data_IF_302936974057
#
_entry.id   IF_302936974057
#
_cell.length_a   1.000
_cell.length_b   1.000
_cell.length_c   1.000
_cell.angle_alpha   90.00
_cell.angle_beta   90.00
_cell.angle_gamma   90.00
#
_symmetry.space_group_name_H-M   'P 1'
#
loop_
_entity.id
_entity.type
_entity.pdbx_description
1 polymer ?
#
# COMPACT_ATOMS: atom_id res chain seq x y z
N UNK A 1 1.44 -11.00 0.52
CA UNK A 1 2.88 -10.81 0.49
C UNK A 1 2.35 -9.45 -0.36
N UNK A 2 2.90 -8.48 -0.36
CA UNK A 2 3.50 -7.27 -1.59
C UNK A 2 3.77 -8.07 -2.43
N UNK A 3 3.18 -7.88 -3.77
CA UNK A 3 4.21 -8.13 -4.86
C UNK A 3 5.19 -7.47 -5.35
N UNK A 4 6.34 -7.58 -6.02
CA UNK A 4 7.60 -6.77 -5.85
C UNK A 4 7.91 -6.65 -7.29
N UNK A 5 8.32 -5.64 -7.64
CA UNK A 5 8.72 -5.53 -9.41
C UNK A 5 9.79 -4.43 -9.25
N UNK A 6 11.02 -5.05 -10.14
CA UNK A 6 11.83 -4.01 -10.06
C UNK A 6 12.13 -2.85 -10.98
N UNK A 7 12.35 -2.10 -10.77
CA UNK A 7 12.16 -0.96 -11.49
C UNK A 7 14.13 -0.51 -11.52
N UNK A 8 14.20 0.54 -12.70
CA UNK A 8 15.59 0.86 -13.27
C UNK A 8 15.79 2.41 -13.59
N UNK A 9 16.41 3.15 -13.83
CA UNK A 9 16.70 4.39 -14.17
C UNK A 9 17.81 5.01 -13.85
N UNK A 10 18.87 4.93 -15.06
CA UNK A 10 20.51 4.99 -15.21
C UNK A 10 21.36 4.74 -14.46
N UNK A 11 20.74 3.28 -14.09
CA UNK A 11 21.70 1.82 -13.62
C UNK A 11 21.59 1.86 -12.02
N UNK A 12 20.59 2.87 -11.48
CA UNK A 12 19.99 2.80 -10.09
C UNK A 12 18.93 1.87 -10.21
N UNK A 13 18.65 0.64 -9.13
CA UNK A 13 17.43 -0.01 -9.20
C UNK A 13 16.97 0.57 -8.17
N UNK A 14 15.40 0.21 -7.93
CA UNK A 14 15.03 0.28 -6.75
C UNK A 14 13.36 -0.59 -7.02
N UNK A 15 12.57 -0.89 -5.54
CA UNK A 15 11.63 -1.58 -5.93
C UNK A 15 10.09 -0.96 -6.04
N UNK A 16 9.64 -1.25 -6.93
CA UNK A 16 7.76 -0.98 -6.76
C UNK A 16 7.51 -2.03 -6.12
N UNK A 17 5.98 -1.78 -5.67
CA UNK A 17 4.85 -2.80 -4.78
C UNK A 17 3.68 -2.46 -4.94
N UNK A 18 3.05 -3.80 -5.22
CA UNK A 18 1.86 -3.80 -5.91
C UNK A 18 1.22 -5.07 -4.54
N UNK A 19 -0.41 -4.34 -4.73
CA UNK A 19 -1.27 -4.88 -3.58
C UNK A 19 -1.04 -4.29 -2.48
N UNK A 20 -1.51 -5.02 -1.59
CA UNK A 20 -1.98 -4.50 0.17
C UNK A 20 -0.53 -4.46 0.80
N UNK A 21 -0.12 -3.21 0.99
CA UNK A 21 0.94 -3.13 2.16
C UNK A 21 1.28 -3.17 3.27
N UNK A 22 1.41 -4.59 3.61
CA UNK A 22 1.08 -5.29 4.76
C UNK A 22 2.31 -4.32 5.76
N UNK A 23 3.19 -3.98 5.74
CA UNK A 23 4.74 -3.23 5.87
C UNK A 23 3.90 -1.97 6.52
N UNK A 24 3.04 -1.10 5.61
CA UNK A 24 2.03 -0.10 6.61
C UNK A 24 0.97 -0.14 7.13
N UNK A 25 0.64 -1.03 7.08
CA UNK A 25 -0.48 -1.55 8.01
C UNK A 25 0.08 -1.32 9.31
N UNK A 26 1.13 -2.25 9.52
CA UNK A 26 1.95 -2.69 11.26
C UNK A 26 2.79 -1.38 11.41
N UNK A 27 3.42 -0.82 10.37
CA UNK A 27 4.50 0.91 11.04
C UNK A 27 4.02 2.14 10.53
N UNK A 28 3.46 1.84 9.97
CA UNK A 28 2.61 3.62 8.93
C UNK A 28 3.67 4.07 9.19
N UNK A 29 4.19 5.25 8.89
CA UNK A 29 4.74 6.37 8.40
C UNK A 29 6.49 5.86 8.47
N UNK A 30 6.75 5.17 9.18
CA UNK A 30 7.94 4.57 9.27
C UNK A 30 8.30 4.13 7.77
N UNK A 31 7.46 3.35 6.97
CA UNK A 31 7.76 2.59 5.76
C UNK A 31 7.94 3.49 4.50
N UNK A 32 7.28 4.38 4.75
CA UNK A 32 7.74 6.04 3.57
C UNK A 32 9.45 6.45 3.69
N UNK A 33 9.18 6.35 5.35
CA UNK A 33 10.97 6.72 5.08
C UNK A 33 11.75 5.86 5.36
N UNK A 34 11.52 4.94 5.49
CA UNK A 34 12.61 3.59 4.79
C UNK A 34 13.03 3.87 3.14
N UNK A 35 11.79 4.00 2.90
CA UNK A 35 11.47 3.76 1.28
C UNK A 35 12.01 5.48 0.64
N UNK A 36 12.49 5.94 1.13
CA UNK A 36 12.95 7.62 0.95
C UNK A 36 11.91 7.94 0.71
N UNK A 37 10.56 8.11 0.54
CA UNK A 37 9.12 8.39 0.00
C UNK A 37 9.07 9.77 0.79
N UNK A 38 9.30 11.05 0.74
CA UNK A 38 8.81 12.18 1.83
C UNK A 38 7.80 12.36 1.90
N UNK A 39 7.22 12.29 0.26
CA UNK A 39 5.85 12.66 -0.14
C UNK A 39 4.90 12.15 0.58
N UNK A 40 5.57 10.91 1.18
CA UNK A 40 4.20 10.09 1.17
C UNK A 40 4.12 10.03 2.73
N UNK A 41 5.81 10.10 3.25
CA UNK A 41 5.94 10.37 4.82
C UNK A 41 5.19 11.32 5.66
N UNK A 42 5.34 12.43 4.91
CA UNK A 42 4.22 13.69 4.95
C UNK A 42 2.97 13.52 5.09
N UNK A 43 2.66 13.16 4.20
CA UNK A 43 0.86 12.41 4.24
C UNK A 43 0.52 11.73 5.63
N UNK A 44 1.50 10.53 5.71
CA UNK A 44 1.11 9.55 6.79
C UNK A 44 1.28 10.31 8.29
N UNK A 45 2.26 11.07 8.21
CA UNK A 45 2.42 12.00 9.34
C UNK A 45 1.43 12.96 9.94
N UNK A 46 0.77 13.67 8.61
CA UNK A 46 -0.07 14.74 9.01
C UNK A 46 -1.04 14.83 9.66
N UNK A 47 -2.37 13.24 9.89
CA UNK A 47 -3.22 12.84 10.98
C UNK A 47 -2.60 13.13 12.57
N UNK A 48 -1.53 12.84 12.81
CA UNK A 48 -0.77 12.97 14.11
C UNK A 48 -0.35 14.03 14.42
N UNK A 49 0.41 14.99 13.52
CA UNK A 49 0.30 16.25 13.61
C UNK A 49 -1.04 17.08 13.91
N UNK A 50 -1.63 16.63 13.10
CA UNK A 50 -3.22 17.71 13.17
C UNK A 50 -4.08 17.33 14.90
N UNK A 51 -3.53 16.00 15.40
CA UNK A 51 -4.14 15.47 16.33
C UNK A 51 -3.28 16.53 17.45
N UNK A 52 -2.33 17.03 17.46
CA UNK A 52 -0.88 17.48 18.10
C UNK A 52 -1.63 18.81 18.57
N UNK A 53 -1.75 19.38 17.12
CA UNK A 53 -2.50 20.62 17.00
C UNK A 53 -3.67 21.14 17.11
N UNK A 54 -5.04 20.37 17.61
CA UNK A 54 -6.02 20.40 18.41
C UNK A 54 -5.82 20.09 19.85
N UNK A 55 -4.68 19.46 20.76
CA UNK A 55 -4.35 19.51 21.61
C UNK A 55 -3.84 20.87 22.18
N UNK A 56 -3.26 21.40 21.33
CA UNK A 56 -2.24 22.57 21.43
C UNK A 56 -3.11 23.83 21.56
N UNK A 57 -4.23 23.51 20.83
CA UNK A 57 -5.06 24.88 20.72
C UNK A 57 -6.34 24.61 22.04
N UNK A 58 -5.72 23.99 22.81
CA UNK A 58 -7.27 23.63 23.89
C UNK A 58 -7.88 23.04 23.65
N UNK A 59 -8.76 22.28 22.33
CA UNK A 59 -9.72 21.69 22.05
C UNK A 59 -10.45 21.02 22.92
N UNK A 60 -11.61 21.25 23.79
CA UNK A 60 -12.70 20.44 24.13
C UNK A 60 -12.84 18.82 23.44
N UNK A 61 -11.59 17.53 23.74
CA UNK A 61 -11.42 16.44 23.34
C UNK A 61 -12.92 15.70 23.77
N UNK A 62 -13.62 16.57 24.93
CA UNK A 62 -14.56 15.54 25.87
C UNK A 62 -15.88 15.36 25.02
N UNK A 63 -16.17 16.81 23.97
CA UNK A 63 -16.78 16.76 22.58
C UNK A 63 -16.71 15.77 21.78
N UNK A 64 -17.20 14.75 21.78
CA UNK A 64 -17.75 13.62 20.81
C UNK A 64 -16.98 13.51 19.00
N UNK A 65 -18.07 15.34 18.77
CA UNK A 65 -17.82 15.34 17.60
C UNK A 65 -16.49 15.86 17.32
N UNK A 66 -15.74 17.08 17.93
CA UNK A 66 -14.47 17.07 18.10
C UNK A 66 -13.24 15.99 17.92
N UNK A 67 -13.64 15.17 19.03
CA UNK A 67 -12.96 14.00 18.79
C UNK A 67 -12.62 13.26 17.55
N UNK A 68 -13.72 13.15 17.29
CA UNK A 68 -14.15 12.24 16.05
C UNK A 68 -13.60 13.14 14.78
N UNK A 69 -13.66 14.48 14.63
CA UNK A 69 -13.09 15.24 13.39
C UNK A 69 -11.45 14.81 13.78
N UNK A 70 -10.77 14.94 14.86
CA UNK A 70 -9.50 14.59 14.82
C UNK A 70 -8.89 13.51 14.91
N UNK A 71 -9.69 12.56 15.39
CA UNK A 71 -8.99 11.00 15.45
C UNK A 71 -9.57 10.17 13.80
N UNK A 72 -10.55 11.05 13.35
CA UNK A 72 -10.53 10.29 11.85
C UNK A 72 -9.59 10.21 11.04
N UNK A 73 -8.81 11.14 10.77
CA UNK A 73 -7.54 11.21 9.88
C UNK A 73 -6.75 9.85 10.20
N UNK A 74 -6.53 9.69 11.66
CA UNK A 74 -6.11 8.55 12.22
C UNK A 74 -6.10 6.91 11.60
N UNK A 75 -7.34 7.18 12.01
CA UNK A 75 -7.98 5.82 10.98
C UNK A 75 -7.67 5.44 9.67
N UNK A 76 -8.05 6.85 9.13
CA UNK A 76 -7.78 6.78 7.78
C UNK A 76 -6.42 6.15 7.37
N UNK A 77 -5.61 6.87 7.65
CA UNK A 77 -3.83 6.07 7.61
C UNK A 77 -3.80 5.18 8.26
N UNK A 78 -4.60 4.56 9.08
CA UNK A 78 -4.45 3.65 9.92
C UNK A 78 -5.29 1.87 8.99
N UNK A 79 -6.23 2.41 8.47
CA UNK A 79 -6.61 1.26 8.02
C UNK A 79 -7.09 1.59 6.39
N UNK A 80 -6.75 2.53 5.69
CA UNK A 80 -6.74 2.80 4.25
C UNK A 80 -5.95 2.95 3.56
N UNK A 81 -5.11 3.95 3.85
CA UNK A 81 -3.39 3.86 3.22
C UNK A 81 -2.40 2.36 2.92
N UNK A 82 -2.71 1.64 3.88
CA UNK A 82 -2.00 0.32 3.33
C UNK A 82 -2.29 -0.42 2.30
N UNK A 83 -4.16 -0.09 1.68
CA UNK A 83 -4.33 -0.35 0.36
C UNK A 83 -3.91 0.43 -0.72
N UNK A 84 -3.50 1.88 -0.97
CA UNK A 84 -3.13 2.62 -1.51
C UNK A 84 -1.82 3.49 -2.16
N UNK A 85 -0.87 2.60 -0.54
CA UNK A 85 0.12 3.26 -0.14
C UNK A 85 1.14 2.78 -1.29
N UNK A 86 1.45 1.14 -1.81
CA UNK A 86 1.58 0.80 -2.81
C UNK A 86 1.95 1.03 -4.05
N UNK A 87 0.77 1.16 -4.36
CA UNK A 87 0.23 1.80 -5.31
C UNK A 87 0.68 3.07 -6.08
N UNK A 88 0.39 4.10 -5.32
CA UNK A 88 0.87 5.68 -5.45
C UNK A 88 2.45 5.46 -5.04
N UNK A 89 3.10 4.31 -4.23
CA UNK A 89 4.56 4.59 -4.55
C UNK A 89 4.96 4.52 -5.65
N UNK A 90 4.88 2.98 -6.18
CA UNK A 90 5.44 2.31 -7.33
C UNK A 90 4.94 3.66 -8.77
N UNK A 91 3.73 3.84 -8.91
CA UNK A 91 3.10 5.06 -9.95
C UNK A 91 4.14 6.28 -9.85
N UNK A 92 4.75 6.88 -8.29
CA UNK A 92 5.56 7.75 -8.43
C UNK A 92 6.65 7.50 -9.09
N UNK A 93 7.87 6.42 -8.39
CA UNK A 93 8.69 6.34 -9.31
C UNK A 93 8.88 6.01 -10.84
N UNK A 94 7.20 5.40 -11.40
CA UNK A 94 7.02 5.65 -12.67
C UNK A 94 6.97 6.74 -13.28
N UNK A 95 6.69 7.50 -12.92
CA UNK A 95 6.93 9.02 -12.94
C UNK A 95 8.08 9.61 -13.20
N UNK A 96 8.81 9.15 -11.95
CA UNK A 96 10.38 9.75 -11.98
C UNK A 96 11.19 9.41 -13.08
N UNK A 97 10.44 8.12 -13.60
CA UNK A 97 11.04 7.62 -14.84
C UNK A 97 12.10 6.29 -14.65
N UNK A 98 12.00 5.47 -13.78
CA UNK A 98 12.20 4.25 -13.10
C UNK A 98 11.24 3.12 -13.70
N UNK A 99 11.74 2.39 -14.48
CA UNK A 99 11.21 1.86 -15.33
C UNK A 99 11.26 -0.15 -15.66
N UNK A 100 10.92 -0.92 -15.37
CA UNK A 100 11.31 -2.10 -15.74
C UNK A 100 12.21 -2.34 -16.32
N UNK A 101 13.84 -3.32 -16.35
CA UNK A 101 14.76 -3.86 -17.12
C UNK A 101 13.77 -4.49 -18.12
N UNK A 102 14.26 -4.53 -19.50
CA UNK A 102 14.24 -4.99 -20.54
C UNK A 102 13.88 -6.61 -21.03
N UNK A 103 14.80 -6.90 -20.26
CA UNK A 103 15.08 -8.38 -19.83
C UNK A 103 14.24 -8.52 -18.89
N UNK A 104 14.04 -8.13 -17.97
CA UNK A 104 12.85 -8.98 -16.26
C UNK A 104 11.18 -8.85 -17.07
N UNK A 105 10.98 -10.39 -18.01
CA UNK A 105 9.97 -10.30 -18.12
C UNK A 105 8.90 -10.46 -17.01
N UNK A 106 9.10 -10.71 -15.71
CA UNK A 106 7.77 -10.91 -15.02
C UNK A 106 7.95 -9.38 -14.41
N UNK A 107 8.79 -8.33 -14.45
CA UNK A 107 8.32 -6.96 -13.71
C UNK A 107 7.59 -6.23 -15.19
N UNK A 108 7.79 -6.48 -16.15
CA UNK A 108 7.20 -5.92 -17.17
C UNK A 108 5.92 -6.34 -17.57
N UNK A 109 5.50 -7.78 -17.54
CA UNK A 109 4.24 -8.62 -17.65
C UNK A 109 3.28 -7.84 -16.55
N UNK A 110 3.80 -7.82 -14.84
CA UNK A 110 3.07 -7.61 -13.70
C UNK A 110 2.34 -5.54 -14.42
N UNK A 111 3.16 -5.33 -14.50
CA UNK A 111 3.41 -3.65 -14.60
C UNK A 111 2.42 -3.81 -15.75
N UNK A 112 2.66 -3.90 -16.90
CA UNK A 112 1.87 -3.96 -18.26
C UNK A 112 0.38 -4.16 -18.23
N UNK A 113 0.07 -5.73 -17.52
CA UNK A 113 -1.14 -6.53 -17.16
C UNK A 113 -1.89 -5.56 -16.43
N UNK A 114 -1.23 -5.20 -15.24
CA UNK A 114 -1.96 -4.27 -13.74
C UNK A 114 -2.18 -2.85 -14.44
N UNK A 115 -2.26 -2.53 -15.78
CA UNK A 115 -2.26 -1.05 -15.94
C UNK A 115 -1.54 0.52 -15.56
N UNK A 116 0.16 -0.22 -15.18
CA UNK A 116 0.99 0.97 -14.52
C UNK A 116 1.44 1.16 -15.75
N UNK A 117 1.95 0.57 -16.72
CA UNK A 117 2.77 0.62 -17.99
C UNK A 117 2.10 0.36 -19.36
N UNK A 118 1.96 0.64 -20.66
CA UNK A 118 1.00 0.59 -22.07
C UNK A 118 1.89 -0.94 -22.10
N UNK A 119 1.38 -1.87 -23.01
CA UNK A 119 1.66 -2.50 -23.91
C UNK A 119 2.17 -1.90 -25.29
N UNK A 120 3.66 -2.56 -25.87
CA UNK A 120 4.23 -1.81 -26.52
C UNK A 120 2.99 -2.48 -28.36
N UNK A 121 3.33 -1.89 -29.34
CA UNK A 121 3.03 -2.75 -30.64
C UNK A 121 4.12 -4.07 -30.77
N UNK A 122 5.61 -3.98 -30.35
CA UNK A 122 6.23 -4.78 -30.32
C UNK A 122 5.78 -6.00 -29.34
N UNK A 123 5.82 -5.53 -28.40
CA UNK A 123 5.00 -6.68 -27.08
C UNK A 123 3.71 -7.53 -27.49
N UNK A 124 3.00 -6.80 -28.26
CA UNK A 124 1.15 -7.57 -28.92
C UNK A 124 1.68 -8.58 -30.14
N UNK A 125 2.93 -8.40 -31.09
CA UNK A 125 3.52 -9.18 -32.15
C UNK A 125 4.56 -10.39 -31.65
N UNK A 126 4.46 -10.17 -30.12
CA UNK A 126 5.63 -11.61 -30.03
C UNK A 126 4.27 -12.60 -28.79
N UNK A 127 4.02 -13.66 -30.35
CA UNK A 127 2.98 -14.40 -29.03
C UNK A 127 4.18 -15.09 -28.17
N UNK A 128 4.66 -15.44 -27.89
CA UNK A 128 5.22 -16.08 -27.06
C UNK A 128 5.46 -15.52 -25.76
N UNK A 129 6.03 -14.16 -25.86
CA UNK A 129 5.87 -13.38 -25.21
C UNK A 129 4.98 -12.92 -24.32
N UNK A 130 3.36 -12.83 -24.92
CA UNK A 130 2.46 -12.45 -24.30
C UNK A 130 1.74 -13.64 -23.71
N UNK A 131 1.86 -15.33 -24.32
CA UNK A 131 1.51 -16.23 -23.38
C UNK A 131 2.30 -16.36 -21.81
N UNK A 132 3.78 -16.34 -22.06
CA UNK A 132 4.33 -15.95 -20.65
C UNK A 132 3.91 -15.23 -19.56
N UNK A 133 3.56 -13.84 -20.35
CA UNK A 133 3.05 -12.90 -19.62
C UNK A 133 1.12 -12.53 -19.12
N UNK A 134 0.51 -13.57 -19.83
CA UNK A 134 -0.77 -14.44 -19.28
C UNK A 134 -0.49 -15.28 -18.35
N UNK A 135 0.78 -16.70 -18.08
CA UNK A 135 0.97 -17.02 -17.34
C UNK A 135 1.62 -16.41 -15.61
N UNK A 136 2.42 -15.63 -15.95
CA UNK A 136 2.82 -14.38 -14.77
C UNK A 136 1.49 -13.79 -14.08
N UNK A 137 0.92 -13.30 -14.71
CA UNK A 137 -0.50 -12.27 -14.44
C UNK A 137 -1.44 -13.25 -13.77
N UNK A 138 -1.66 -14.60 -14.08
CA UNK A 138 -2.67 -15.58 -13.67
C UNK A 138 -2.05 -15.73 -12.59
N UNK A 139 -1.07 -15.98 -12.22
CA UNK A 139 -0.37 -16.45 -10.98
C UNK A 139 -0.17 -15.27 -9.77
N UNK A 140 0.14 -14.15 -10.91
CA UNK A 140 -0.26 -12.44 -9.79
C UNK A 140 -1.64 -12.32 -9.45
N UNK A 141 -3.00 -12.65 -10.42
CA UNK A 141 -4.39 -12.35 -9.85
C UNK A 141 -4.55 -13.73 -8.87
N UNK A 142 -3.77 -14.65 -8.90
CA UNK A 142 -4.13 -15.77 -7.70
C UNK A 142 -3.42 -15.36 -6.44
N UNK A 143 -2.40 -15.10 -6.19
CA UNK A 143 -1.77 -15.04 -4.88
C UNK A 143 -2.43 -13.25 -5.02
N UNK A 144 -3.17 -12.40 -5.33
CA UNK A 144 -3.88 -11.20 -5.01
C UNK A 144 -5.13 -11.44 -4.17
N UNK A 145 -5.59 -12.96 -5.08
CA UNK A 145 -6.90 -13.19 -4.44
C UNK A 145 -7.03 -14.04 -3.01
N UNK A 146 -4.94 -15.00 -2.77
CA UNK A 146 -4.96 -15.22 -1.67
C UNK A 146 -4.82 -14.36 -0.55
N UNK A 147 -3.75 -12.93 -0.91
CA UNK A 147 -3.34 -11.84 -0.26
C UNK A 147 -4.92 -10.81 0.80
N UNK A 148 -5.34 -11.09 -0.69
CA UNK A 148 -7.66 -10.55 0.12
C UNK A 148 -8.06 -11.58 1.25
N UNK A 149 -7.60 -12.61 0.86
CA UNK A 149 -8.36 -13.80 1.66
C UNK A 149 -7.47 -13.40 3.40
N UNK A 150 -6.07 -13.32 3.09
CA UNK A 150 -5.19 -13.12 4.55
C UNK A 150 -5.55 -12.00 5.30
N UNK A 151 -6.07 -10.83 4.44
CA UNK A 151 -6.59 -9.34 4.72
C UNK A 151 -7.94 -9.91 5.59
N UNK A 152 -9.02 -10.10 4.73
CA UNK A 152 -9.91 -10.46 5.63
C UNK A 152 -10.02 -10.99 6.66
N UNK A 153 -9.19 -12.26 6.84
CA UNK A 153 -8.92 -13.12 8.31
C UNK A 153 -8.60 -11.93 9.52
N UNK A 154 -7.29 -11.21 9.23
CA UNK A 154 -6.35 -10.15 9.86
C UNK A 154 -7.60 -9.19 10.57
N UNK A 155 -8.34 -8.88 9.86
CA UNK A 155 -9.42 -7.65 10.13
C UNK A 155 -10.46 -8.48 11.18
N UNK A 156 -10.70 -9.39 10.62
CA UNK A 156 -11.83 -10.42 11.68
C UNK A 156 -11.22 -10.48 12.99
N UNK A 157 -10.21 -11.09 13.07
CA UNK A 157 -9.26 -11.56 14.11
C UNK A 157 -8.84 -9.83 15.21
N UNK A 158 -8.51 -8.83 14.21
CA UNK A 158 -8.64 -7.75 15.33
C UNK A 158 -10.16 -7.35 15.86
N UNK A 159 -10.81 -7.71 15.11
CA UNK A 159 -12.22 -7.50 15.92
C UNK A 159 -12.68 -8.21 16.82
N UNK A 160 -12.88 -9.59 16.84
CA UNK A 160 -12.30 -10.68 18.09
C UNK A 160 -11.73 -10.35 18.78
N UNK A 161 -10.32 -9.92 18.62
CA UNK A 161 -9.45 -9.26 19.89
C UNK A 161 -10.12 -8.08 20.91
N UNK A 162 -11.15 -7.21 19.38
CA UNK A 162 -11.29 -6.45 20.41
C UNK A 162 -12.68 -6.57 21.27
N UNK A 163 -13.37 -7.24 20.66
CA UNK A 163 -14.62 -7.95 21.54
C UNK A 163 -14.17 -8.36 22.55
N UNK A 164 -12.86 -9.58 22.58
CA UNK A 164 -12.49 -10.02 23.69
C UNK A 164 -12.15 -9.15 25.11
N UNK A 165 -11.33 -8.22 24.87
CA UNK A 165 -10.85 -7.25 25.64
C UNK A 165 -12.09 -6.11 26.30
N UNK A 166 -12.72 -5.96 24.37
CA UNK A 166 -14.01 -4.87 25.96
C UNK A 166 -14.81 -6.24 26.53
N UNK A 167 -14.68 -7.32 26.27
CA UNK A 167 -16.14 -7.95 27.46
C UNK A 167 -14.68 -8.70 28.71
N UNK A 168 -13.57 -8.60 28.79
CA UNK A 168 -12.61 -8.80 29.96
C UNK A 168 -12.82 -7.47 30.57
N UNK A 169 -13.06 -6.14 30.07
CA UNK A 169 -13.00 -5.01 30.79
C UNK A 169 -14.99 -4.42 31.77
N UNK A 170 -15.49 -5.36 31.18
CA UNK A 170 -17.22 -5.26 31.49
C UNK A 170 -16.73 -6.15 33.01
N UNK A 171 -16.06 -7.10 33.21
CA UNK A 171 -15.48 -8.04 34.41
C UNK A 171 -14.96 -7.21 35.46
N UNK A 172 -14.11 -6.56 35.25
CA UNK A 172 -13.22 -5.58 36.41
C UNK A 172 -13.70 -4.34 36.48
#
# INVERSE_FOLDING_TARGET
MAIEVNLEKYGHKKKGFLGFSWTAFFFNFLVPIFRADFKWFLVFIFPFIFVSLGTSLDLDFDNNFIAFIFIFPVFVSKFVFPFIYNKFYTKGLIKEGYLPPKDDDYSNAILKGTGYLEYTDEDLLDKEKMERYKVIIEEYENERKKDMHTIIIVLVLIGVLIAFFYFMTSYS
#
